data_IF_748650980230
#
_entry.id   IF_748650980230
#
_cell.length_a   1.000
_cell.length_b   1.000
_cell.length_c   1.000
_cell.angle_alpha   90.00
_cell.angle_beta   90.00
_cell.angle_gamma   90.00
#
_symmetry.space_group_name_H-M   'P 1'
#
loop_
_entity.id
_entity.type
_entity.pdbx_description
1 polymer ?
#
# COMPACT_ATOMS: atom_id res chain seq x y z
N UNK A 1 -51.18 25.50 -46.67
CA UNK A 1 -50.55 24.99 -45.54
C UNK A 1 -50.23 25.97 -44.02
N UNK A 2 -51.23 26.43 -43.50
CA UNK A 2 -50.54 27.68 -42.37
C UNK A 2 -50.69 26.53 -40.64
N UNK A 3 -51.34 25.12 -41.08
CA UNK A 3 -52.10 24.64 -39.79
C UNK A 3 -50.38 24.16 -39.14
N UNK A 4 -49.52 23.77 -39.16
CA UNK A 4 -47.85 24.19 -38.68
C UNK A 4 -47.74 25.09 -38.17
N UNK A 5 -47.21 26.05 -38.49
CA UNK A 5 -46.96 27.23 -37.78
C UNK A 5 -48.19 27.45 -36.94
N UNK A 6 -49.11 27.69 -36.41
CA UNK A 6 -50.12 27.82 -35.25
C UNK A 6 -50.05 26.77 -34.10
N UNK A 7 -49.41 25.84 -34.69
CA UNK A 7 -49.36 24.35 -33.59
C UNK A 7 -47.86 25.09 -32.97
N UNK A 8 -46.47 24.98 -33.45
CA UNK A 8 -45.28 25.69 -33.40
C UNK A 8 -45.68 26.99 -32.13
N UNK A 9 -46.20 27.78 -32.72
CA UNK A 9 -46.34 28.76 -31.48
C UNK A 9 -46.84 28.47 -30.64
N UNK A 10 -48.01 27.76 -30.55
CA UNK A 10 -48.83 26.97 -29.04
C UNK A 10 -47.55 26.35 -27.96
N UNK A 11 -46.77 25.28 -29.24
CA UNK A 11 -46.02 24.66 -28.19
C UNK A 11 -44.59 25.04 -27.41
N UNK A 12 -44.15 25.90 -28.29
CA UNK A 12 -43.11 27.39 -28.19
C UNK A 12 -43.77 28.31 -26.83
N UNK A 13 -44.93 28.70 -26.72
CA UNK A 13 -45.63 29.07 -25.50
C UNK A 13 -45.89 28.42 -24.11
N UNK A 14 -45.85 27.29 -24.33
CA UNK A 14 -45.98 25.98 -23.33
C UNK A 14 -44.76 25.69 -23.05
N UNK A 15 -43.70 25.51 -23.98
CA UNK A 15 -42.36 25.13 -23.93
C UNK A 15 -41.12 26.55 -22.91
N UNK A 16 -42.10 27.57 -22.68
CA UNK A 16 -41.47 28.79 -22.65
C UNK A 16 -41.76 28.69 -20.89
N UNK A 17 -42.90 28.19 -20.83
CA UNK A 17 -43.21 28.43 -19.17
C UNK A 17 -42.32 26.96 -18.64
N UNK A 18 -42.10 26.34 -18.96
CA UNK A 18 -41.30 24.53 -18.86
C UNK A 18 -39.70 25.59 -18.74
N UNK A 19 -39.49 26.32 -18.02
CA UNK A 19 -38.39 26.70 -17.58
C UNK A 19 -37.59 25.57 -16.40
N UNK A 20 -36.94 24.92 -17.12
CA UNK A 20 -35.80 24.05 -16.31
C UNK A 20 -35.42 24.66 -14.64
N UNK A 21 -35.96 24.80 -13.96
CA UNK A 21 -35.68 25.85 -12.56
C UNK A 21 -34.79 24.91 -11.75
N UNK A 22 -34.60 23.55 -12.12
CA UNK A 22 -33.35 22.67 -11.17
C UNK A 22 -32.29 22.17 -12.35
N UNK A 23 -32.33 22.50 -13.05
CA UNK A 23 -31.02 22.15 -13.98
C UNK A 23 -29.84 22.34 -13.46
N UNK A 24 -29.45 23.36 -12.40
CA UNK A 24 -28.05 23.21 -11.52
C UNK A 24 -28.18 22.48 -10.48
N UNK A 25 -29.03 21.98 -9.77
CA UNK A 25 -29.45 20.97 -8.90
C UNK A 25 -28.97 19.54 -9.17
N UNK A 26 -30.03 19.61 -10.32
CA UNK A 26 -29.79 17.96 -11.05
C UNK A 26 -27.70 18.01 -11.67
N UNK A 27 -27.22 19.01 -11.95
CA UNK A 27 -25.84 19.20 -12.16
C UNK A 27 -24.86 18.86 -10.99
N UNK A 28 -25.28 19.39 -10.18
CA UNK A 28 -24.44 19.40 -9.02
C UNK A 28 -24.71 18.03 -8.06
N UNK A 29 -25.78 17.44 -8.42
CA UNK A 29 -26.25 15.72 -7.93
C UNK A 29 -25.05 15.07 -8.70
N UNK A 30 -25.52 14.63 -9.92
CA UNK A 30 -24.12 14.37 -11.43
C UNK A 30 -22.93 14.26 -10.85
N UNK A 31 -22.35 15.69 -10.53
CA UNK A 31 -20.93 16.12 -10.09
C UNK A 31 -20.60 15.10 -8.77
N UNK A 32 -21.66 14.92 -7.35
CA UNK A 32 -20.95 14.80 -6.33
C UNK A 32 -21.12 13.05 -6.67
N UNK A 33 -21.85 12.11 -7.22
CA UNK A 33 -22.09 10.96 -7.71
C UNK A 33 -20.49 10.60 -8.31
N UNK A 34 -20.15 11.27 -9.60
CA UNK A 34 -19.46 11.51 -9.77
C UNK A 34 -17.41 11.11 -9.08
N UNK A 35 -17.63 12.17 -7.84
CA UNK A 35 -16.64 12.13 -7.14
C UNK A 35 -16.42 10.53 -6.34
N UNK A 36 -18.03 10.01 -5.77
CA UNK A 36 -17.33 9.16 -5.00
C UNK A 36 -17.02 7.47 -6.35
N UNK A 37 -18.03 7.54 -7.00
CA UNK A 37 -17.44 6.77 -8.04
C UNK A 37 -15.81 6.63 -8.47
N UNK A 38 -15.48 7.86 -8.72
CA UNK A 38 -13.58 8.02 -9.03
C UNK A 38 -12.72 7.45 -8.16
N UNK A 39 -13.43 7.43 -6.59
CA UNK A 39 -12.31 6.81 -5.74
C UNK A 39 -12.86 5.12 -6.10
N UNK A 40 -14.07 4.61 -6.12
CA UNK A 40 -14.72 3.38 -6.49
C UNK A 40 -13.71 2.49 -7.45
N UNK A 41 -13.60 3.30 -8.78
CA UNK A 41 -12.86 3.26 -9.83
C UNK A 41 -11.29 2.99 -9.49
N UNK A 42 -10.60 4.02 -8.11
CA UNK A 42 -9.10 4.11 -8.24
C UNK A 42 -8.71 2.73 -7.71
N UNK A 43 -9.79 2.08 -6.23
CA UNK A 43 -9.80 0.79 -5.71
C UNK A 43 -9.92 0.18 -6.49
N UNK A 44 -10.91 -0.18 -7.47
CA UNK A 44 -11.06 -1.50 -8.45
C UNK A 44 -9.93 -1.35 -9.20
N UNK A 45 -9.48 -0.32 -9.73
CA UNK A 45 -7.86 -0.74 -10.57
C UNK A 45 -6.99 -0.93 -10.17
N UNK A 46 -6.71 -0.56 -8.97
CA UNK A 46 -5.71 -1.77 -8.06
C UNK A 46 -6.25 -2.92 -7.59
N UNK A 47 -6.67 -3.04 -7.51
CA UNK A 47 -7.42 -4.70 -7.22
C UNK A 47 -7.14 -5.32 -8.90
N UNK A 48 -6.94 -4.63 -9.84
CA UNK A 48 -7.24 -5.59 -11.33
C UNK A 48 -5.83 -5.52 -11.98
N UNK A 49 -4.90 -4.91 -11.01
CA UNK A 49 -3.61 -4.85 -11.00
C UNK A 49 -3.28 -6.30 -10.58
N UNK A 50 -2.42 -7.33 -10.99
CA UNK A 50 -2.70 -8.32 -10.15
C UNK A 50 -1.52 -7.87 -9.11
N UNK A 51 -2.06 -7.85 -8.08
CA UNK A 51 -1.53 -7.37 -6.77
C UNK A 51 -0.51 -8.90 -6.18
N UNK A 52 -1.04 -9.70 -6.39
CA UNK A 52 0.25 -11.07 -5.51
C UNK A 52 1.21 -10.31 -6.37
N UNK A 53 1.75 -10.79 -7.79
CA UNK A 53 3.19 -10.05 -7.63
C UNK A 53 4.10 -8.66 -7.04
N UNK A 54 2.95 -7.85 -7.56
CA UNK A 54 3.86 -6.78 -6.24
C UNK A 54 3.80 -6.61 -4.56
N UNK A 55 3.07 -7.64 -4.25
CA UNK A 55 2.90 -7.99 -2.70
C UNK A 55 3.99 -8.95 -2.52
N UNK A 56 4.43 -10.19 -3.26
CA UNK A 56 5.10 -11.25 -2.91
C UNK A 56 6.44 -10.26 -2.82
N UNK A 57 7.08 -9.31 -4.13
CA UNK A 57 8.18 -8.18 -3.73
C UNK A 57 8.15 -7.55 -3.00
N UNK A 58 7.42 -6.98 -2.40
CA UNK A 58 7.17 -5.76 -1.05
C UNK A 58 7.69 -7.14 0.27
N UNK A 59 6.77 -8.08 0.07
CA UNK A 59 6.87 -8.99 1.40
C UNK A 59 8.35 -9.40 1.46
N UNK A 60 8.97 -9.79 0.03
CA UNK A 60 10.55 -10.67 0.37
C UNK A 60 11.81 -9.64 0.73
N UNK A 61 11.49 -8.25 -0.07
CA UNK A 61 12.05 -7.43 0.63
C UNK A 61 12.31 -6.78 2.17
N UNK A 62 11.31 -6.78 2.65
CA UNK A 62 11.13 -6.89 3.60
C UNK A 62 11.45 -7.86 5.17
N UNK A 63 10.59 -9.32 4.56
CA UNK A 63 11.83 -9.79 4.90
C UNK A 63 13.35 -10.12 5.11
N UNK A 64 13.58 -9.68 3.61
CA UNK A 64 15.07 -9.63 3.54
C UNK A 64 15.79 -9.12 4.11
N UNK A 65 15.50 -7.20 4.12
CA UNK A 65 16.28 -6.68 5.52
C UNK A 65 15.88 -6.53 6.41
N UNK A 66 15.05 -7.29 7.34
CA UNK A 66 15.09 -8.04 8.42
C UNK A 66 15.51 -8.80 9.18
N UNK A 67 15.68 -9.94 8.24
CA UNK A 67 16.83 -10.92 8.44
C UNK A 67 18.34 -11.06 8.24
N UNK A 68 18.72 -9.53 7.44
CA UNK A 68 19.80 -8.96 7.61
C UNK A 68 20.08 -7.99 8.78
N UNK A 69 19.58 -7.63 9.05
CA UNK A 69 19.30 -6.91 10.23
C UNK A 69 19.43 -7.17 11.79
N UNK A 70 18.83 -8.37 11.18
CA UNK A 70 18.69 -9.21 13.18
C UNK A 70 20.23 -10.05 12.72
N UNK A 71 21.08 -11.05 11.92
CA UNK A 71 21.75 -11.53 11.51
C UNK A 71 23.12 -10.79 11.78
N UNK A 72 23.21 -9.17 11.89
CA UNK A 72 24.08 -8.78 11.98
C UNK A 72 24.34 -8.34 13.32
N UNK A 73 23.65 -8.94 13.97
CA UNK A 73 23.48 -8.51 15.71
C UNK A 73 24.06 -9.78 15.90
N UNK A 74 23.62 -10.91 15.47
CA UNK A 74 24.69 -11.95 16.04
C UNK A 74 25.76 -12.97 15.84
N UNK A 75 26.61 -12.12 14.81
CA UNK A 75 27.57 -12.44 14.34
C UNK A 75 29.08 -11.32 15.43
N UNK A 76 28.83 -11.81 16.29
CA UNK A 76 30.19 -11.19 17.34
C UNK A 76 30.63 -12.21 18.30
N UNK A 77 30.12 -13.62 18.40
CA UNK A 77 30.80 -14.64 18.99
C UNK A 77 30.98 -15.99 18.68
N UNK A 78 32.04 -15.89 17.37
CA UNK A 78 32.19 -16.96 16.85
C UNK A 78 34.22 -17.14 17.25
N UNK A 79 33.78 -17.00 18.49
CA UNK A 79 35.17 -17.18 19.23
C UNK A 79 35.19 -18.05 20.29
N UNK A 80 33.97 -18.78 20.29
CA UNK A 80 33.97 -20.06 21.33
C UNK A 80 34.63 -21.68 20.92
N UNK A 81 35.93 -21.18 20.45
CA UNK A 81 36.33 -22.31 20.43
C UNK A 81 36.89 -23.33 22.23
N UNK A 82 36.46 -23.84 21.96
CA UNK A 82 36.78 -25.04 22.80
C UNK A 82 38.15 -25.50 23.08
N UNK A 83 38.97 -25.69 24.22
CA UNK A 83 40.54 -25.99 24.42
C UNK A 83 40.14 -27.09 25.28
N UNK A 84 41.13 -28.13 24.65
CA UNK A 84 41.38 -29.74 25.93
C UNK A 84 42.61 -29.35 26.08
N UNK A 85 43.20 -29.26 27.25
CA UNK A 85 43.86 -28.99 28.39
C UNK A 85 44.05 -29.58 29.75
N UNK A 86 45.24 -30.60 29.77
CA UNK A 86 45.45 -31.48 30.71
C UNK A 86 44.27 -32.67 30.86
N UNK A 87 43.43 -32.83 29.85
CA UNK A 87 41.95 -33.76 29.83
C UNK A 87 40.82 -33.31 30.31
N UNK A 88 41.34 -31.77 30.57
CA UNK A 88 39.20 -31.98 30.44
C UNK A 88 39.38 -30.58 29.62
N UNK A 89 37.87 -30.04 29.49
CA UNK A 89 37.45 -29.11 27.96
C UNK A 89 37.52 -28.14 28.64
N UNK A 90 38.05 -26.79 28.45
CA UNK A 90 37.78 -25.30 28.74
C UNK A 90 36.91 -24.15 27.56
N UNK A 91 36.70 -22.95 27.74
CA UNK A 91 36.70 -22.13 26.78
C UNK A 91 37.46 -21.45 26.48
N UNK A 92 38.30 -21.34 25.69
CA UNK A 92 39.37 -20.72 24.94
C UNK A 92 39.48 -19.02 25.89
N UNK A 93 38.55 -18.21 25.88
CA UNK A 93 38.47 -17.21 26.29
C UNK A 93 38.63 -16.82 27.76
N UNK A 94 38.13 -17.77 28.92
CA UNK A 94 38.10 -18.49 30.17
C UNK A 94 39.56 -18.66 30.38
N UNK A 95 40.34 -20.11 29.61
CA UNK A 95 41.93 -19.71 29.92
C UNK A 95 42.87 -19.19 29.50
N UNK A 96 42.36 -18.15 28.28
CA UNK A 96 43.26 -16.88 28.16
C UNK A 96 42.83 -16.19 29.23
N UNK A 97 42.25 -15.84 29.86
CA UNK A 97 41.83 -14.59 30.92
C UNK A 97 42.50 -15.20 32.16
N UNK A 98 42.34 -16.54 32.51
CA UNK A 98 43.26 -17.05 33.74
C UNK A 98 44.48 -17.27 33.24
N UNK A 99 45.00 -17.48 32.54
CA UNK A 99 47.08 -17.80 32.43
C UNK A 99 47.22 -16.34 32.28
N UNK A 100 46.66 -15.49 31.50
CA UNK A 100 46.56 -13.78 31.43
C UNK A 100 46.65 -12.70 32.80
N UNK A 101 46.00 -13.95 34.03
CA UNK A 101 46.32 -12.93 35.12
C UNK A 101 47.04 -13.66 36.55
N UNK A 102 47.60 -14.74 35.89
CA UNK A 102 48.63 -14.89 36.47
C UNK A 102 50.60 -14.69 36.84
N UNK A 103 50.21 -13.89 36.02
CA UNK A 103 51.54 -12.85 35.58
C UNK A 103 51.29 -11.58 36.30
#
# INVERSE_FOLDING_TARGET
MPENNEMKKKLESELQTIRFTKQRDVLQSLKCAEQKSKWYRFWNKEISIPVIPISTICVSVFVAFSFIGFNAENKRDDDTLFIEFGGSTYLSQQFKKEIGNEN
#
